data_IF_399245068370
#
_entry.id   IF_399245068370
#
_cell.length_a   1.000
_cell.length_b   1.000
_cell.length_c   1.000
_cell.angle_alpha   90.00
_cell.angle_beta   90.00
_cell.angle_gamma   90.00
#
_symmetry.space_group_name_H-M   'P 1'
#
loop_
_entity.id
_entity.type
_entity.pdbx_description
1 polymer ?
#
# COMPACT_ATOMS: atom_id res chain seq x y z
N UNK A 1 21.27 -1.37 -6.79
CA UNK A 1 20.19 -1.99 -5.94
C UNK A 1 18.99 -2.09 -6.26
N UNK A 2 17.85 -2.85 -6.26
CA UNK A 2 16.84 -3.04 -6.79
C UNK A 2 15.89 -1.91 -6.15
N UNK A 3 15.06 -1.28 -7.01
CA UNK A 3 13.88 -0.42 -6.35
C UNK A 3 12.44 -1.67 -6.61
N UNK A 4 11.48 -2.12 -5.32
CA UNK A 4 10.92 -2.55 -5.26
C UNK A 4 9.74 -1.62 -5.10
N UNK A 5 8.13 -1.80 -5.65
CA UNK A 5 6.72 -0.93 -5.95
C UNK A 5 5.83 -2.35 -4.79
N UNK A 6 5.24 -1.45 -4.34
CA UNK A 6 4.14 -2.81 -3.78
C UNK A 6 2.77 -2.03 -3.38
N UNK A 7 1.69 -2.17 -3.53
CA UNK A 7 0.53 -2.07 -3.08
C UNK A 7 0.00 -1.94 -2.08
N UNK A 8 -0.72 -1.65 -1.26
CA UNK A 8 -1.35 -1.76 0.16
C UNK A 8 -2.48 -1.57 -0.03
N UNK A 9 -3.81 -2.75 0.13
CA UNK A 9 -4.97 -2.59 -0.41
C UNK A 9 -5.94 -3.51 1.20
N UNK A 10 -7.47 -2.86 1.52
CA UNK A 10 -7.41 -3.02 2.31
C UNK A 10 -8.82 -4.10 1.87
N UNK A 11 -8.68 -5.25 2.46
CA UNK A 11 -9.53 -6.48 2.10
C UNK A 11 -10.99 -6.08 2.70
N UNK A 12 -12.27 -6.12 2.37
CA UNK A 12 -13.49 -6.60 3.07
C UNK A 12 -13.39 -7.98 3.52
N UNK A 13 -13.70 -8.21 4.67
CA UNK A 13 -14.11 -9.01 5.84
C UNK A 13 -14.60 -10.20 5.12
N UNK A 14 -15.75 -9.99 4.12
CA UNK A 14 -16.54 -11.56 3.41
C UNK A 14 -15.36 -11.70 2.08
N UNK A 15 -14.37 -11.06 2.29
CA UNK A 15 -13.53 -11.90 1.44
C UNK A 15 -12.09 -12.35 1.94
N UNK A 16 -12.32 -12.18 2.92
CA UNK A 16 -10.71 -12.24 3.33
C UNK A 16 -9.92 -13.19 3.95
N UNK A 17 -10.68 -14.42 3.84
CA UNK A 17 -10.37 -15.80 4.16
C UNK A 17 -10.10 -15.81 2.53
N UNK A 18 -10.75 -16.30 1.69
CA UNK A 18 -10.85 -16.38 0.39
C UNK A 18 -9.44 -15.80 -0.07
N UNK A 19 -9.14 -14.83 0.22
CA UNK A 19 -7.66 -14.22 -0.16
C UNK A 19 -6.60 -14.70 0.49
N UNK A 20 -6.64 -14.68 1.72
CA UNK A 20 -5.79 -15.43 2.42
C UNK A 20 -5.50 -17.16 1.62
N UNK A 21 -6.43 -17.42 1.42
CA UNK A 21 -6.03 -18.77 1.19
C UNK A 21 -5.54 -18.95 -0.57
N UNK A 22 -5.77 -18.04 -1.49
CA UNK A 22 -5.54 -17.74 -2.65
C UNK A 22 -5.14 -16.01 -3.63
N UNK A 23 -3.84 -16.25 -2.06
CA UNK A 23 -3.46 -14.56 -2.47
C UNK A 23 -3.10 -14.22 -4.07
N UNK A 24 -2.58 -15.22 -5.18
CA UNK A 24 -2.58 -14.87 -6.61
C UNK A 24 -3.72 -14.31 -6.67
N UNK A 25 -5.08 -14.35 -6.06
CA UNK A 25 -6.60 -14.00 -6.98
C UNK A 25 -6.56 -11.95 -6.83
N UNK A 26 -6.33 -11.62 -5.74
CA UNK A 26 -5.94 -10.50 -5.41
C UNK A 26 -5.04 -9.51 -6.52
N UNK A 27 -4.24 -10.13 -6.38
CA UNK A 27 -2.60 -9.91 -7.32
C UNK A 27 -3.49 -9.86 -8.56
N UNK A 28 -4.13 -10.71 -9.28
CA UNK A 28 -4.71 -11.08 -10.77
C UNK A 28 -6.11 -10.11 -10.57
N UNK A 29 -6.69 -9.91 -10.30
CA UNK A 29 -7.91 -8.85 -9.85
C UNK A 29 -7.44 -7.05 -10.07
N UNK A 30 -6.26 -7.12 -8.91
CA UNK A 30 -6.17 -5.85 -9.02
C UNK A 30 -4.97 -4.86 -9.94
N UNK A 31 -4.75 -6.17 -10.78
CA UNK A 31 -3.74 -5.67 -12.22
C UNK A 31 -4.64 -5.05 -12.78
N UNK A 32 -5.93 -5.38 -13.34
CA UNK A 32 -6.16 -4.62 -14.44
C UNK A 32 -7.18 -3.58 -14.19
N UNK A 33 -6.54 -2.74 -13.55
CA UNK A 33 -7.40 -1.22 -13.47
C UNK A 33 -7.76 -0.27 -14.41
N UNK A 34 -7.57 -1.19 -15.86
CA UNK A 34 -7.81 0.04 -17.21
C UNK A 34 -9.17 0.21 -17.18
N UNK A 35 -10.20 -0.53 -17.22
CA UNK A 35 -11.81 -0.50 -17.03
C UNK A 35 -12.69 -0.62 -16.34
N UNK A 36 -14.00 0.23 -16.94
CA UNK A 36 -15.11 0.70 -15.61
C UNK A 36 -15.25 -1.05 -15.34
N UNK A 37 -15.47 -2.43 -15.89
CA UNK A 37 -15.61 -3.65 -14.83
C UNK A 37 -14.56 -3.97 -13.93
N UNK A 38 -13.03 -3.90 -13.76
CA UNK A 38 -12.00 -4.15 -13.37
C UNK A 38 -12.49 -2.86 -12.44
N UNK A 39 -12.80 -1.83 -12.60
CA UNK A 39 -13.33 -0.82 -11.34
C UNK A 39 -14.12 -1.21 -10.26
N UNK A 40 -15.30 -1.78 -10.93
CA UNK A 40 -16.53 -1.92 -10.39
C UNK A 40 -16.20 -3.45 -9.05
N UNK A 41 -15.14 -4.48 -10.05
CA UNK A 41 -14.36 -5.48 -9.17
C UNK A 41 -13.64 -5.36 -7.92
N UNK A 42 -13.43 -3.83 -8.05
CA UNK A 42 -12.07 -3.52 -6.86
C UNK A 42 -13.28 -3.32 -5.91
N UNK A 43 -14.22 -2.12 -6.30
CA UNK A 43 -15.26 -2.07 -5.17
C UNK A 43 -15.90 -3.12 -4.47
N UNK A 44 -16.02 -3.86 -5.02
CA UNK A 44 -16.23 -5.72 -4.57
C UNK A 44 -15.86 -6.04 -3.68
N UNK A 45 -14.07 -6.04 -3.54
CA UNK A 45 -13.72 -6.98 -2.88
C UNK A 45 -12.61 -6.03 -1.90
N UNK A 46 -12.42 -4.68 -2.13
CA UNK A 46 -11.71 -3.71 -1.51
C UNK A 46 -12.68 -2.74 -0.66
N UNK A 47 -11.82 -2.24 0.16
CA UNK A 47 -12.93 -1.08 1.23
C UNK A 47 -11.80 0.38 0.51
N UNK A 48 -12.28 1.21 0.39
CA UNK A 48 -11.36 2.99 0.63
C UNK A 48 -10.48 2.94 2.06
N UNK A 49 -9.38 3.24 1.93
CA UNK A 49 -9.08 3.72 2.74
C UNK A 49 -8.39 4.41 3.68
N UNK A 50 -9.51 5.79 3.98
CA UNK A 50 -9.16 7.05 4.32
C UNK A 50 -9.35 7.06 6.08
N UNK A 51 -9.52 6.45 6.59
CA UNK A 51 -9.30 6.55 8.13
C UNK A 51 -8.44 6.00 8.34
N UNK A 52 -7.72 4.84 7.76
CA UNK A 52 -6.05 4.45 7.66
C UNK A 52 -5.11 5.66 7.12
N UNK A 53 -5.31 5.54 6.13
CA UNK A 53 -4.47 6.91 5.54
C UNK A 53 -4.22 8.01 6.42
N UNK A 54 -5.43 8.27 7.17
CA UNK A 54 -5.31 9.67 8.16
C UNK A 54 -4.10 9.30 9.57
N UNK A 55 -4.36 7.83 9.82
CA UNK A 55 -3.17 7.59 11.02
C UNK A 55 -1.95 6.88 10.41
N UNK A 56 -1.69 6.99 9.18
CA UNK A 56 -0.29 6.55 8.62
C UNK A 56 0.38 7.93 8.53
N UNK A 57 -0.22 8.54 8.29
CA UNK A 57 0.12 10.11 7.73
C UNK A 57 0.22 10.73 8.99
N UNK A 58 -0.37 10.83 10.30
CA UNK A 58 -0.06 11.52 11.48
C UNK A 58 1.17 10.56 11.86
N UNK A 59 0.97 9.28 11.96
CA UNK A 59 2.60 8.37 12.19
C UNK A 59 4.33 8.79 11.34
N UNK A 60 3.89 9.29 10.43
CA UNK A 60 5.02 9.45 9.18
C UNK A 60 5.04 11.10 9.53
N UNK A 61 4.39 11.87 9.69
CA UNK A 61 4.71 13.29 9.83
C UNK A 61 5.30 13.42 10.57
N UNK A 62 5.22 12.71 12.14
CA UNK A 62 5.82 12.81 12.88
C UNK A 62 7.63 12.42 13.08
N UNK A 63 7.68 11.88 11.88
CA UNK A 63 9.38 11.45 11.78
C UNK A 63 9.99 12.22 11.22
N UNK A 64 11.47 12.30 12.13
CA UNK A 64 12.23 13.30 11.38
C UNK A 64 12.46 13.48 9.90
N UNK A 65 12.27 11.89 9.31
CA UNK A 65 13.19 11.81 7.65
C UNK A 65 11.92 11.66 6.52
N UNK A 66 10.56 12.57 7.61
CA UNK A 66 9.42 12.54 6.59
C UNK A 66 9.73 13.75 5.76
N UNK A 67 9.04 13.90 4.34
CA UNK A 67 9.14 14.81 3.80
C UNK A 67 8.24 15.05 2.28
N UNK A 68 7.39 16.05 2.17
CA UNK A 68 6.07 15.83 1.63
C UNK A 68 6.52 17.07 0.02
N UNK A 69 6.09 16.62 -0.99
CA UNK A 69 6.10 17.33 -2.00
C UNK A 69 5.17 16.51 -3.07
N UNK A 70 3.92 17.55 -3.74
CA UNK A 70 3.49 17.32 -5.06
C UNK A 70 2.73 15.90 -5.11
N UNK A 71 1.73 15.74 -3.38
CA UNK A 71 1.36 14.50 -3.28
C UNK A 71 1.71 13.12 -2.94
N UNK A 72 3.35 13.34 -2.80
CA UNK A 72 4.25 12.67 -3.09
C UNK A 72 4.89 12.38 -1.41
N UNK A 73 4.82 11.23 -0.74
CA UNK A 73 5.35 11.33 0.78
C UNK A 73 6.55 10.46 0.76
N UNK A 74 7.57 11.05 1.19
CA UNK A 74 8.97 10.10 1.07
C UNK A 74 9.21 10.32 3.01
N UNK A 75 10.26 9.14 2.55
CA UNK A 75 11.30 8.78 4.02
C UNK A 75 12.58 8.61 3.28
N UNK A 76 13.43 9.67 4.18
CA UNK A 76 14.77 9.86 3.59
C UNK A 76 15.65 9.58 4.52
N UNK A 77 16.55 8.38 4.25
CA UNK A 77 17.53 7.98 5.40
C UNK A 77 18.40 9.09 5.15
N UNK A 78 19.00 10.06 6.53
CA UNK A 78 20.23 10.81 6.07
C UNK A 78 21.65 10.34 5.99
N UNK A 79 21.70 8.94 6.68
CA UNK A 79 22.90 8.28 6.97
C UNK A 79 23.40 7.39 5.06
N UNK A 80 22.12 6.56 4.66
CA UNK A 80 22.25 5.47 3.56
C UNK A 80 21.59 5.91 1.79
N UNK A 81 20.90 7.44 2.81
CA UNK A 81 20.32 8.05 1.14
C UNK A 81 19.30 7.41 0.60
N UNK A 82 18.45 6.33 1.22
CA UNK A 82 17.56 5.36 0.78
C UNK A 82 16.40 6.40 0.96
N UNK A 83 15.77 6.54 0.09
CA UNK A 83 14.41 6.88 -0.04
C UNK A 83 13.09 5.85 -0.16
N UNK A 84 12.07 6.16 0.43
CA UNK A 84 10.53 5.45 0.49
C UNK A 84 9.61 6.46 -0.27
N UNK A 85 9.55 6.05 -1.31
CA UNK A 85 8.16 6.80 -1.71
C UNK A 85 7.15 6.21 -1.68
N UNK A 86 6.06 7.20 -1.09
CA UNK A 86 4.37 6.82 -0.94
C UNK A 86 3.60 7.60 -1.06
N UNK A 87 2.48 6.89 -1.81
CA UNK A 87 1.16 7.80 -2.91
C UNK A 87 -0.14 6.86 -2.56
N UNK A 88 -0.74 7.98 -1.62
CA UNK A 88 -1.59 7.41 -1.36
C UNK A 88 -3.04 7.25 -2.48
N UNK A 89 -3.70 6.56 -2.65
CA UNK A 89 -5.06 6.74 -3.24
C UNK A 89 -6.49 6.49 -2.80
N UNK A 90 -7.23 6.52 -3.24
CA UNK A 90 -8.61 5.84 -2.97
C UNK A 90 -8.54 4.69 -2.27
N UNK A 91 -8.01 3.51 -2.90
CA UNK A 91 -7.84 2.02 -2.72
C UNK A 91 -6.88 1.73 -2.13
N UNK A 92 -5.65 2.22 -2.56
CA UNK A 92 -4.74 2.03 -2.24
C UNK A 92 -3.58 2.70 -1.72
N UNK A 93 -2.07 2.20 -0.87
CA UNK A 93 -1.03 2.86 -0.55
C UNK A 93 -0.01 2.28 -1.59
N UNK A 94 0.85 3.32 -2.63
CA UNK A 94 1.61 2.67 -3.73
C UNK A 94 3.06 3.10 -2.95
N UNK A 95 4.28 2.21 -2.55
CA UNK A 95 4.68 2.55 -1.80
C UNK A 95 6.01 2.05 -2.95
N UNK A 96 7.13 2.61 -3.08
CA UNK A 96 8.46 2.38 -3.80
C UNK A 96 9.47 2.09 -2.71
N UNK A 97 10.20 1.30 -2.48
CA UNK A 97 11.25 1.35 -1.98
C UNK A 97 12.74 0.54 -2.34
N UNK A 98 13.61 0.47 -2.18
CA UNK A 98 15.03 -0.22 -1.92
C UNK A 98 15.15 -1.30 -0.83
N UNK A 99 14.76 -1.31 0.15
CA UNK A 99 15.37 -2.10 1.40
C UNK A 99 13.74 -2.72 0.87
N UNK A 100 15.32 -4.19 1.52
CA UNK A 100 14.06 -5.72 1.47
C UNK A 100 13.29 -5.42 2.94
N UNK A 101 12.98 -4.30 3.57
CA UNK A 101 11.98 -4.12 4.92
C UNK A 101 11.28 -3.66 4.23
N UNK A 102 9.54 -4.05 4.70
CA UNK A 102 8.09 -3.40 4.40
C UNK A 102 7.92 -2.80 5.18
N UNK A 103 8.43 -1.60 5.15
CA UNK A 103 8.35 -0.44 6.71
C UNK A 103 7.17 -0.10 6.97
N UNK A 104 6.82 0.86 5.46
CA UNK A 104 5.20 0.93 5.63
C UNK A 104 4.16 -0.07 5.74
N UNK A 105 3.97 -1.16 5.10
CA UNK A 105 3.38 -2.13 4.99
C UNK A 105 3.16 -2.75 6.85
N UNK A 106 4.21 -2.75 7.50
CA UNK A 106 4.69 -2.87 8.71
C UNK A 106 3.94 -2.26 9.84
N UNK A 107 4.04 -0.64 8.98
CA UNK A 107 3.31 0.26 10.33
C UNK A 107 1.42 0.07 10.29
N UNK A 108 1.33 -0.07 8.58
CA UNK A 108 -0.38 -0.05 8.60
C UNK A 108 -1.12 -1.63 9.06
N UNK A 109 -0.03 -2.57 9.08
CA UNK A 109 -0.51 -4.07 9.00
C UNK A 109 -0.77 -3.93 10.89
N UNK A 110 -0.58 -3.36 11.52
CA UNK A 110 -0.55 -2.96 12.90
C UNK A 110 -2.16 -2.16 13.14
N UNK A 111 -2.97 -1.67 12.13
CA UNK A 111 -4.10 -1.35 12.14
C UNK A 111 -5.17 -2.09 12.19
N UNK A 112 -5.07 -2.88 11.17
CA UNK A 112 -6.19 -3.95 10.63
C UNK A 112 -5.52 -5.26 10.15
N UNK A 113 -5.73 -6.20 10.53
CA UNK A 113 -5.17 -7.77 9.40
C UNK A 113 -6.07 -7.79 8.03
N UNK A 114 -6.41 -7.02 7.63
CA UNK A 114 -7.33 -6.88 6.44
C UNK A 114 -6.61 -6.18 5.36
N UNK A 115 -5.64 -5.57 5.78
CA UNK A 115 -4.34 -4.94 4.85
C UNK A 115 -3.47 -6.23 4.91
N UNK A 116 -3.54 -5.97 2.98
CA UNK A 116 -2.77 -7.22 2.15
C UNK A 116 -2.06 -6.32 1.07
N UNK A 117 -0.85 -6.65 1.00
CA UNK A 117 0.29 -6.24 0.14
C UNK A 117 0.31 -6.78 -0.87
N UNK A 118 0.32 -6.37 -2.59
CA UNK A 118 0.03 -6.91 -3.64
C UNK A 118 1.92 -5.83 -4.45
N UNK A 119 3.10 -7.08 -4.45
CA UNK A 119 3.50 -6.60 -5.17
C UNK A 119 3.56 -6.44 -7.03
N UNK A 120 4.17 -5.45 -7.22
CA UNK A 120 4.32 -4.90 -8.62
C UNK A 120 5.56 -5.88 -9.17
N UNK A 121 5.67 -7.53 -9.06
CA UNK A 121 6.66 -7.80 -9.58
C UNK A 121 6.19 -8.09 -11.43
N UNK A 122 7.05 -7.61 -12.20
CA UNK A 122 7.31 -8.18 -13.64
C UNK A 122 7.84 -9.28 -13.78
#
# INVERSE_FOLDING_TARGET
MKLRTYKIVYLKNSFYDIVMQYRILARLLYRNQTDIFDTKQIELLFMPIQSEKEKLLEILTQREDYEYYHGIHKLINPITEEVITIQMNEYDIKVTEQSQKHIVYDIVKGFSKNFFMIEENI
#
